data_IF_248864665203
#
_entry.id   IF_248864665203
#
_cell.length_a   1.000
_cell.length_b   1.000
_cell.length_c   1.000
_cell.angle_alpha   90.00
_cell.angle_beta   90.00
_cell.angle_gamma   90.00
#
_symmetry.space_group_name_H-M   'P 1'
#
loop_
_entity.id
_entity.type
_entity.pdbx_description
1 polymer ?
#
# COMPACT_ATOMS: atom_id res chain seq x y z
N UNK A 1 -2.67 11.91 6.50
CA UNK A 1 -1.49 12.19 5.43
C UNK A 1 -0.41 11.59 5.90
N UNK A 2 0.33 11.68 7.08
CA UNK A 2 1.88 11.15 6.99
C UNK A 2 1.74 9.81 6.96
N UNK A 3 0.54 8.95 6.81
CA UNK A 3 0.63 7.94 6.83
C UNK A 3 0.80 7.15 4.95
N UNK A 4 0.77 8.49 3.96
CA UNK A 4 0.83 8.36 3.07
C UNK A 4 2.47 8.45 2.45
N UNK A 5 3.03 8.67 3.65
CA UNK A 5 4.43 8.36 3.23
C UNK A 5 5.35 6.90 3.23
N UNK A 6 4.30 5.63 3.99
CA UNK A 6 4.76 4.62 4.27
C UNK A 6 5.21 3.78 2.65
N UNK A 7 4.87 3.99 1.43
CA UNK A 7 5.19 3.92 -0.31
C UNK A 7 6.51 4.29 -0.17
N UNK A 8 7.06 5.28 0.02
CA UNK A 8 8.62 5.46 0.33
C UNK A 8 9.20 4.80 1.26
N UNK A 9 8.91 4.46 2.23
CA UNK A 9 9.39 3.48 3.30
C UNK A 9 9.78 2.39 3.22
N UNK A 10 8.65 1.95 2.32
CA UNK A 10 7.97 0.34 1.62
C UNK A 10 9.71 0.08 0.60
N UNK A 11 9.99 1.39 -0.40
CA UNK A 11 10.84 1.32 -1.43
C UNK A 11 12.11 1.66 -0.81
N UNK A 12 12.08 2.43 0.27
CA UNK A 12 13.82 2.36 0.43
C UNK A 12 13.86 1.28 1.68
N UNK A 13 12.99 0.34 2.07
CA UNK A 13 13.67 -0.58 2.81
C UNK A 13 13.44 -1.73 1.69
N UNK A 14 12.72 -1.68 0.90
CA UNK A 14 12.72 -2.95 -0.13
C UNK A 14 14.33 -2.86 -1.18
N UNK A 15 14.76 -1.50 -1.43
CA UNK A 15 16.19 -1.56 -2.06
C UNK A 15 17.16 -2.14 -0.57
N UNK A 16 16.72 -1.70 0.50
CA UNK A 16 18.24 -2.24 1.29
C UNK A 16 18.04 -3.40 1.95
N UNK A 17 16.71 -3.43 2.14
CA UNK A 17 16.81 -4.95 3.00
C UNK A 17 16.53 -6.17 1.85
N UNK A 18 15.86 -6.33 0.98
CA UNK A 18 15.75 -6.89 -0.35
C UNK A 18 16.68 -7.30 -0.96
N UNK A 19 17.41 -5.98 -1.19
CA UNK A 19 18.06 -5.76 -2.48
C UNK A 19 17.59 -5.75 -3.80
N UNK A 20 16.35 -4.96 -3.84
CA UNK A 20 15.69 -4.99 -5.34
C UNK A 20 16.22 -3.70 -5.75
N UNK A 21 16.80 -4.23 -6.67
CA UNK A 21 17.27 -2.99 -7.59
C UNK A 21 16.23 -1.78 -8.10
N UNK A 22 16.19 -0.90 -6.98
CA UNK A 22 15.38 0.41 -7.70
C UNK A 22 15.86 1.35 -8.45
N UNK A 23 15.60 1.04 -9.60
CA UNK A 23 16.00 2.27 -10.76
C UNK A 23 15.11 3.71 -10.27
N UNK A 24 15.70 4.59 -10.85
CA UNK A 24 15.64 6.16 -10.88
C UNK A 24 14.07 6.55 -10.86
N UNK A 25 13.57 5.82 -12.05
CA UNK A 25 12.17 5.59 -12.95
C UNK A 25 11.31 5.22 -11.43
N UNK A 26 11.70 4.23 -10.39
CA UNK A 26 10.79 4.09 -9.67
C UNK A 26 10.60 5.11 -8.60
N UNK A 27 12.35 5.64 -8.12
CA UNK A 27 12.06 6.46 -7.39
C UNK A 27 11.28 7.63 -7.93
N UNK A 28 11.28 8.72 -9.30
CA UNK A 28 10.60 9.22 -10.00
C UNK A 28 9.34 9.36 -9.63
N UNK A 29 8.60 7.88 -9.80
CA UNK A 29 7.23 7.53 -9.65
C UNK A 29 6.65 7.66 -8.35
N UNK A 30 7.41 7.12 -7.33
CA UNK A 30 7.16 7.08 -5.94
C UNK A 30 7.06 8.46 -5.14
N UNK A 31 8.06 9.73 -5.68
CA UNK A 31 7.94 10.67 -5.36
C UNK A 31 6.59 11.62 -6.30
N UNK A 32 6.58 11.25 -7.34
CA UNK A 32 5.53 11.95 -8.03
C UNK A 32 4.53 11.73 -7.31
N UNK A 33 3.92 10.53 -6.93
CA UNK A 33 2.81 9.85 -6.35
C UNK A 33 2.46 10.26 -5.03
N UNK A 34 4.07 11.01 -4.49
CA UNK A 34 3.87 11.45 -2.93
C UNK A 34 3.97 12.88 -3.27
N UNK A 35 4.50 13.58 -3.72
CA UNK A 35 3.57 14.81 -4.23
C UNK A 35 1.73 15.22 -4.81
N UNK A 36 1.66 14.27 -5.31
CA UNK A 36 0.41 14.18 -5.99
C UNK A 36 -0.45 13.97 -4.31
N UNK A 37 -0.05 13.30 -3.38
CA UNK A 37 -0.66 13.21 -2.07
C UNK A 37 -1.20 14.44 -1.64
N UNK A 38 0.68 14.58 -1.44
CA UNK A 38 0.60 16.32 -0.33
C UNK A 38 -0.27 17.13 -1.60
N UNK A 39 -0.69 17.25 -2.87
CA UNK A 39 -1.78 18.13 -3.48
C UNK A 39 -3.02 17.72 -2.77
N UNK A 40 -3.34 16.74 -2.85
CA UNK A 40 -4.67 16.32 -2.38
C UNK A 40 -4.79 16.70 -0.90
N UNK A 41 -4.12 16.33 0.07
CA UNK A 41 -4.46 16.42 1.27
C UNK A 41 -4.14 17.19 1.95
N UNK A 42 -3.21 18.69 1.29
CA UNK A 42 -2.85 20.14 2.11
C UNK A 42 -2.60 20.12 3.39
N UNK A 43 -1.19 19.38 4.23
CA UNK A 43 -1.52 19.33 5.21
C UNK A 43 -1.31 20.84 5.96
N UNK A 44 -1.95 21.40 6.38
CA UNK A 44 -1.99 22.49 7.43
C UNK A 44 -1.09 22.66 8.78
N UNK A 45 0.12 23.28 8.56
CA UNK A 45 0.98 23.80 9.75
C UNK A 45 0.76 24.15 11.34
N UNK A 46 -0.71 24.39 11.00
CA UNK A 46 -1.20 25.05 11.92
C UNK A 46 -1.45 24.35 13.53
N UNK A 47 -1.48 23.26 13.27
CA UNK A 47 -1.91 21.98 14.39
C UNK A 47 -0.82 20.62 14.58
N UNK A 48 0.39 20.79 15.07
CA UNK A 48 1.36 20.34 15.28
C UNK A 48 1.14 19.10 16.48
N UNK A 49 0.48 18.04 16.36
CA UNK A 49 -0.14 17.81 17.70
C UNK A 49 0.83 16.06 17.53
N UNK A 50 1.40 16.18 19.05
CA UNK A 50 2.36 15.11 18.86
C UNK A 50 2.12 13.55 18.71
N UNK A 51 0.36 13.09 18.47
CA UNK A 51 -0.35 12.13 18.12
C UNK A 51 0.39 11.94 16.44
N UNK A 52 1.11 12.76 15.84
CA UNK A 52 1.89 12.61 14.27
C UNK A 52 2.86 11.75 14.68
N UNK A 53 3.76 11.68 15.78
CA UNK A 53 4.69 10.83 15.68
C UNK A 53 3.89 9.48 15.50
N UNK A 54 2.95 9.37 16.65
CA UNK A 54 2.75 7.59 16.46
C UNK A 54 2.25 7.67 15.15
N UNK A 55 1.34 8.34 14.31
CA UNK A 55 1.17 8.05 13.23
C UNK A 55 2.62 8.11 11.67
N UNK A 56 3.22 8.52 12.20
CA UNK A 56 4.86 7.86 11.49
C UNK A 56 5.36 6.98 12.04
N UNK A 57 4.97 6.79 12.99
CA UNK A 57 5.32 5.42 13.62
C UNK A 57 5.03 4.30 13.08
N UNK A 58 3.48 4.45 13.20
CA UNK A 58 2.66 2.93 12.34
C UNK A 58 2.90 3.13 11.20
N UNK A 59 3.35 3.97 10.05
CA UNK A 59 4.11 4.07 8.88
C UNK A 59 5.13 3.42 8.46
N UNK A 60 5.94 3.67 9.39
CA UNK A 60 7.19 2.52 9.56
C UNK A 60 7.13 1.32 9.82
N UNK A 61 6.02 0.79 10.98
CA UNK A 61 6.01 -0.31 11.39
C UNK A 61 4.77 -0.89 9.53
N UNK A 62 4.15 -0.10 9.36
CA UNK A 62 3.41 -1.01 7.87
C UNK A 62 4.22 -1.39 7.26
N UNK A 63 5.30 -0.54 6.77
CA UNK A 63 6.10 -0.40 5.79
C UNK A 63 7.05 -1.27 5.82
N UNK A 64 7.41 -1.75 7.40
CA UNK A 64 8.27 -2.98 7.38
C UNK A 64 7.34 -4.19 7.40
N UNK A 65 6.09 -4.56 8.11
CA UNK A 65 5.64 -5.56 7.67
C UNK A 65 5.13 -5.77 6.52
N UNK A 66 5.11 -4.90 5.51
CA UNK A 66 5.45 -5.31 3.96
C UNK A 66 6.15 -6.35 3.86
N UNK A 67 7.59 -5.52 3.69
CA UNK A 67 9.06 -5.92 3.38
C UNK A 67 8.96 -7.55 4.68
N UNK A 68 8.79 -7.58 5.48
CA UNK A 68 8.50 -9.13 6.18
C UNK A 68 7.56 -10.08 5.20
N UNK A 69 6.32 -9.92 5.05
CA UNK A 69 5.91 -10.53 4.48
C UNK A 69 6.45 -10.69 3.05
N UNK A 70 6.69 -9.98 2.31
CA UNK A 70 8.07 -10.34 1.08
C UNK A 70 9.15 -11.28 0.88
N UNK A 71 9.58 -11.10 2.49
CA UNK A 71 10.34 -12.07 2.61
C UNK A 71 10.24 -13.48 2.93
N UNK A 72 9.30 -14.03 3.79
CA UNK A 72 8.10 -15.31 4.07
C UNK A 72 7.86 -15.39 2.58
N UNK A 73 7.45 -14.71 1.44
CA UNK A 73 6.84 -15.19 0.31
C UNK A 73 7.53 -16.41 -0.56
N UNK A 74 8.73 -16.47 -0.21
CA UNK A 74 9.48 -17.44 -0.54
C UNK A 74 9.47 -18.82 -0.29
N UNK A 75 9.47 -19.15 1.20
CA UNK A 75 8.69 -19.59 2.08
C UNK A 75 7.75 -20.14 2.30
N UNK A 76 7.03 -19.79 2.88
CA UNK A 76 5.65 -19.72 3.11
C UNK A 76 4.42 -19.39 2.19
N UNK A 77 3.32 -20.14 2.19
CA UNK A 77 2.04 -20.13 1.49
C UNK A 77 1.29 -18.63 2.07
N UNK A 78 1.11 -18.33 0.98
CA UNK A 78 -0.26 -17.21 1.34
C UNK A 78 -1.05 -17.09 2.52
N UNK A 79 -1.84 -18.10 2.17
CA UNK A 79 -2.30 -18.47 3.46
C UNK A 79 -2.31 -18.81 4.80
N UNK A 80 -1.01 -19.16 5.15
CA UNK A 80 0.01 -19.23 6.45
C UNK A 80 0.10 -17.73 6.76
N UNK A 81 0.56 -17.21 5.58
CA UNK A 81 0.86 -15.70 6.02
C UNK A 81 -0.11 -14.91 6.72
N UNK A 82 -1.25 -14.87 5.90
CA UNK A 82 -2.69 -14.50 5.90
C UNK A 82 -3.19 -14.84 7.77
N UNK A 83 -3.11 -16.14 7.86
CA UNK A 83 -3.71 -16.78 9.34
C UNK A 83 -2.45 -16.10 9.80
N UNK A 84 -1.83 -15.99 9.98
CA UNK A 84 -0.59 -15.73 11.33
C UNK A 84 -0.65 -14.57 11.56
N UNK A 85 -0.77 -13.48 10.48
CA UNK A 85 -0.79 -12.39 10.13
C UNK A 85 -2.23 -11.50 10.96
N UNK A 86 -3.50 -12.65 11.01
CA UNK A 86 -4.99 -11.99 11.50
C UNK A 86 -4.48 -12.63 12.65
N UNK A 87 -4.23 -13.78 13.53
CA UNK A 87 -4.14 -14.76 14.86
C UNK A 87 -3.11 -13.04 15.50
N UNK A 88 -1.88 -13.13 15.08
CA UNK A 88 -0.80 -11.64 15.94
C UNK A 88 -1.91 -10.63 16.06
N UNK A 89 -2.52 -9.94 15.06
CA UNK A 89 -3.41 -9.14 15.01
C UNK A 89 -4.57 -9.19 15.96
N UNK A 90 -5.24 -9.99 15.98
CA UNK A 90 -6.28 -10.38 16.64
C UNK A 90 -5.82 -10.17 18.28
N UNK A 91 -4.59 -11.35 18.54
CA UNK A 91 -4.39 -11.63 20.05
C UNK A 91 -3.65 -9.90 20.06
N UNK A 92 -2.80 -9.11 19.63
CA UNK A 92 -2.07 -7.45 20.15
C UNK A 92 -3.13 -6.96 20.16
N UNK A 93 -4.78 -6.86 19.28
CA UNK A 93 -5.79 -6.05 19.50
C UNK A 93 -6.44 -6.46 20.74
N UNK A 94 -6.47 -7.37 20.90
CA UNK A 94 -7.41 -8.41 21.81
C UNK A 94 -7.42 -6.97 23.43
N UNK A 95 -6.31 -7.46 24.08
CA UNK A 95 -5.90 -6.29 25.26
C UNK A 95 -6.42 -4.92 25.31
N UNK A 96 -6.21 -3.77 23.83
CA UNK A 96 -7.01 -2.75 24.19
C UNK A 96 -8.01 -2.75 23.82
N UNK A 97 -9.22 -3.83 23.38
CA UNK A 97 -9.88 -3.91 22.80
C UNK A 97 -10.84 -4.07 24.11
N UNK A 98 -10.67 -4.83 25.10
CA UNK A 98 -10.80 -5.12 26.63
C UNK A 98 -11.00 -3.93 26.94
N UNK A 99 -10.47 -2.54 27.39
CA UNK A 99 -10.66 -1.31 27.81
C UNK A 99 -11.38 -0.72 26.62
N UNK A 100 -11.67 -0.38 25.52
CA UNK A 100 -12.63 0.16 24.84
C UNK A 100 -13.80 -0.04 24.07
N UNK A 101 -14.33 -1.25 24.41
CA UNK A 101 -15.11 -2.51 24.07
C UNK A 101 -16.69 -1.29 24.40
N UNK A 102 -16.69 -1.53 23.07
CA UNK A 102 -18.48 -1.02 22.75
C UNK A 102 -18.85 -1.91 22.01
N UNK A 103 -20.58 -2.57 23.01
CA UNK A 103 -20.72 -3.60 22.11
C UNK A 103 -21.66 -3.47 21.09
N UNK A 104 -22.12 -3.67 19.45
CA UNK A 104 -22.61 -3.03 18.92
C UNK A 104 -24.53 -3.97 19.17
N UNK A 105 -25.03 -2.64 19.06
CA UNK A 105 -26.62 -1.98 19.79
C UNK A 105 -27.31 -3.16 18.45
N UNK A 106 -27.18 -2.65 17.04
CA UNK A 106 -28.17 -2.66 15.88
C UNK A 106 -27.43 -4.16 15.16
N UNK A 107 -28.21 -4.72 14.46
CA UNK A 107 -28.27 -5.81 13.40
C UNK A 107 -27.19 -5.30 12.21
N UNK A 108 -28.00 -3.87 12.10
CA UNK A 108 -27.16 -3.03 11.35
C UNK A 108 -25.45 -2.63 11.16
N UNK A 109 -25.40 -2.51 12.23
CA UNK A 109 -24.23 -2.31 13.26
C UNK A 109 -23.48 -3.98 12.79
N UNK A 110 -23.84 -5.16 13.58
CA UNK A 110 -23.42 -6.22 13.24
C UNK A 110 -23.10 -6.24 11.35
N UNK A 111 -23.78 -6.61 10.85
CA UNK A 111 -23.59 -6.73 8.83
C UNK A 111 -22.18 -5.75 8.45
N UNK A 112 -22.45 -4.35 8.85
CA UNK A 112 -21.79 -3.62 9.01
C UNK A 112 -20.13 -4.16 9.07
N UNK A 113 -19.80 -4.19 10.14
CA UNK A 113 -18.66 -5.00 10.41
C UNK A 113 -18.15 -6.50 10.21
N UNK A 114 -19.47 -7.04 9.72
CA UNK A 114 -18.71 -8.65 9.78
C UNK A 114 -18.40 -8.17 8.04
N UNK A 115 -19.18 -7.56 6.99
CA UNK A 115 -18.84 -7.27 5.65
C UNK A 115 -17.59 -6.19 5.59
N UNK A 116 -17.12 -5.36 6.80
CA UNK A 116 -16.04 -4.82 6.86
C UNK A 116 -14.69 -5.53 7.05
N UNK A 117 -15.11 -6.80 7.89
CA UNK A 117 -13.80 -7.61 8.16
C UNK A 117 -13.71 -8.72 7.08
N UNK A 118 -14.51 -8.60 6.16
CA UNK A 118 -14.58 -9.79 5.20
C UNK A 118 -13.99 -8.71 4.29
N UNK A 119 -13.89 -8.05 3.63
CA UNK A 119 -13.45 -7.20 2.80
C UNK A 119 -12.05 -6.66 3.04
N UNK A 120 -11.76 -6.45 4.54
CA UNK A 120 -10.53 -6.44 5.00
C UNK A 120 -9.80 -8.09 4.90
N UNK A 121 -10.13 -8.80 4.83
CA UNK A 121 -9.38 -10.13 5.07
C UNK A 121 -8.97 -10.46 3.40
N UNK A 122 -10.35 -10.36 2.43
CA UNK A 122 -9.77 -10.66 1.29
C UNK A 122 -9.01 -9.36 0.44
N UNK A 123 -8.70 -8.48 1.24
CA UNK A 123 -8.27 -7.01 0.67
C UNK A 123 -6.70 -7.56 1.21
N UNK A 124 -6.13 -8.08 2.45
CA UNK A 124 -5.36 -8.32 2.98
C UNK A 124 -4.70 -9.80 2.34
N UNK A 125 -5.34 -10.98 1.90
CA UNK A 125 -5.04 -12.03 1.04
C UNK A 125 -4.65 -11.43 -0.36
N UNK A 126 -5.13 -10.44 -0.49
CA UNK A 126 -4.60 -9.91 -2.21
C UNK A 126 -3.43 -9.37 -1.99
N UNK A 127 -3.37 -8.24 -1.44
CA UNK A 127 -2.19 -7.64 -0.81
C UNK A 127 -0.85 -8.66 -0.65
N UNK A 128 -0.77 -9.53 0.30
CA UNK A 128 0.08 -10.64 0.14
C UNK A 128 0.14 -11.53 -1.42
N UNK A 129 -0.35 -11.66 -1.64
CA UNK A 129 -0.80 -12.23 -3.10
C UNK A 129 0.54 -11.33 -3.70
N UNK A 130 -0.27 -10.21 -4.14
CA UNK A 130 0.50 -9.09 -5.11
C UNK A 130 2.01 -9.08 -4.39
N UNK A 131 2.62 -9.30 -3.43
CA UNK A 131 3.92 -9.21 -2.36
C UNK A 131 4.27 -10.59 -3.12
N UNK A 132 3.83 -11.50 -3.33
CA UNK A 132 4.79 -12.80 -4.03
C UNK A 132 4.94 -13.24 -5.03
N UNK A 133 4.10 -12.40 -6.04
CA UNK A 133 4.10 -12.86 -7.42
C UNK A 133 5.03 -11.34 -7.84
N UNK A 134 5.29 -9.91 -7.40
CA UNK A 134 5.73 -8.98 -7.85
C UNK A 134 6.86 -8.07 -6.29
N UNK A 135 7.81 -7.04 -7.05
CA UNK A 135 9.01 -6.79 -5.90
C UNK A 135 7.72 -5.64 -5.35
N UNK A 136 8.21 -5.71 -3.99
CA UNK A 136 7.26 -4.78 -3.11
C UNK A 136 7.84 -3.27 -3.37
N UNK A 137 8.58 -3.13 -4.05
CA UNK A 137 8.92 -1.21 -4.53
C UNK A 137 7.63 -1.18 -5.54
N UNK A 138 7.70 -2.68 -6.42
CA UNK A 138 6.29 -2.32 -7.43
C UNK A 138 4.95 -1.66 -6.93
N UNK A 139 4.87 -2.78 -5.87
CA UNK A 139 3.30 -2.31 -5.08
C UNK A 139 3.11 -0.95 -4.54
N UNK A 140 4.61 -0.80 -3.59
CA UNK A 140 3.89 0.70 -3.19
C UNK A 140 3.42 1.48 -3.76
N UNK A 141 3.72 2.06 -5.08
CA UNK A 141 3.03 3.23 -5.52
C UNK A 141 1.65 3.29 -5.81
N UNK A 142 1.01 2.09 -6.37
CA UNK A 142 -0.07 1.18 -6.32
C UNK A 142 -1.32 1.83 -4.70
N UNK A 143 -0.62 2.00 -3.88
CA UNK A 143 -1.16 2.42 -2.61
C UNK A 143 -1.72 3.77 -2.85
N UNK A 144 -0.87 4.61 -3.14
CA UNK A 144 -1.48 5.95 -3.91
C UNK A 144 -3.37 5.63 -4.70
N UNK A 145 -3.14 5.07 -5.10
CA UNK A 145 -4.79 5.13 -5.47
C UNK A 145 -5.80 4.77 -4.66
N UNK A 146 -5.54 4.44 -3.37
CA UNK A 146 -6.54 4.97 -1.93
C UNK A 146 -7.25 6.21 -1.95
N UNK A 147 -6.19 7.16 -2.38
CA UNK A 147 -6.60 8.34 -2.22
C UNK A 147 -7.73 8.89 -3.58
N UNK A 148 -7.38 8.15 -4.10
CA UNK A 148 -9.01 8.32 -5.65
C UNK A 148 -10.12 7.66 -5.15
N UNK A 149 -10.12 6.43 -4.70
CA UNK A 149 -11.06 5.56 -4.52
C UNK A 149 -11.85 6.20 -2.89
N UNK A 150 -10.94 6.88 -2.29
CA UNK A 150 -11.73 7.62 -0.99
C UNK A 150 -12.54 9.05 -1.00
N UNK A 151 -11.84 9.39 -3.16
CA UNK A 151 -12.10 11.10 -3.24
C UNK A 151 -13.76 10.41 -4.30
N UNK A 152 -14.03 9.56 -4.88
CA UNK A 152 -14.99 8.76 -5.30
C UNK A 152 -16.25 7.98 -4.23
N UNK A 153 -15.41 7.67 -3.35
CA UNK A 153 -16.71 7.71 -2.16
C UNK A 153 -16.89 8.68 -0.92
N UNK A 154 -16.17 9.97 -1.35
CA UNK A 154 -16.85 10.89 -0.62
C UNK A 154 -17.69 11.68 -1.55
N UNK A 155 -17.56 11.66 -2.35
CA UNK A 155 -18.40 11.87 -3.47
C UNK A 155 -19.90 11.47 -3.83
N UNK A 156 -19.59 9.94 -3.99
CA UNK A 156 -20.98 9.30 -4.00
C UNK A 156 -22.03 9.27 -2.68
N UNK A 157 -21.02 8.69 -1.55
CA UNK A 157 -22.04 8.90 0.34
C UNK A 157 -22.15 10.28 0.43
N UNK A 158 -20.91 11.08 0.63
CA UNK A 158 -21.54 12.17 1.42
C UNK A 158 -21.44 13.65 0.39
N UNK A 159 -21.46 13.49 -0.55
CA UNK A 159 -21.84 14.47 -1.84
C UNK A 159 -20.80 15.48 -1.62
N UNK A 160 -19.50 15.25 -1.20
CA UNK A 160 -18.44 16.16 -1.21
C UNK A 160 -17.73 15.86 -2.46
N UNK A 161 -17.85 17.66 -3.06
CA UNK A 161 -17.28 18.05 -4.68
C UNK A 161 -15.77 18.08 -4.21
N UNK A 162 -15.10 17.16 -5.38
CA UNK A 162 -13.84 17.04 -5.15
C UNK A 162 -13.04 18.56 -5.82
N UNK A 163 -12.16 19.30 -5.35
CA UNK A 163 -12.16 20.83 -5.42
C UNK A 163 -11.00 20.50 -6.51
N UNK A 164 -10.24 20.95 -7.33
CA UNK A 164 -9.38 21.53 -8.37
C UNK A 164 -8.10 21.12 -8.18
N UNK A 165 -7.47 21.25 -6.44
CA UNK A 165 -6.20 20.39 -6.28
C UNK A 165 -6.19 18.95 -6.20
N UNK A 166 -7.79 18.24 -5.50
CA UNK A 166 -7.79 17.17 -5.88
C UNK A 166 -7.58 16.36 -7.49
N UNK A 167 -8.62 16.58 -7.86
CA UNK A 167 -8.05 16.48 -9.51
C UNK A 167 -6.49 16.81 -10.23
N UNK A 168 -5.97 17.91 -9.39
CA UNK A 168 -4.48 17.59 -9.84
C UNK A 168 -3.86 16.77 -9.59
N UNK A 169 -3.81 16.52 -8.36
CA UNK A 169 -3.46 15.35 -7.16
C UNK A 169 -3.29 14.12 -8.19
N UNK A 170 -4.44 14.06 -7.96
CA UNK A 170 -5.37 12.34 -8.54
C UNK A 170 -4.83 11.80 -9.83
N UNK A 171 -4.91 13.19 -11.03
CA UNK A 171 -3.92 12.72 -11.95
C UNK A 171 -2.60 12.72 -11.70
N UNK A 172 -1.77 13.20 -10.91
CA UNK A 172 -0.16 12.83 -11.15
C UNK A 172 -0.05 12.01 -10.56
N UNK A 173 -1.10 11.46 -9.91
CA UNK A 173 -1.24 9.87 -8.60
C UNK A 173 -1.22 8.71 -9.88
N UNK A 174 -2.11 8.92 -10.74
CA UNK A 174 -2.80 8.39 -11.76
C UNK A 174 -1.68 7.78 -12.83
N UNK A 175 -0.77 9.24 -13.37
CA UNK A 175 -0.13 9.10 -14.04
C UNK A 175 1.14 8.54 -13.71
N UNK A 176 1.67 8.65 -12.62
CA UNK A 176 2.49 7.86 -11.84
C UNK A 176 2.67 6.31 -11.35
N UNK A 177 1.70 5.83 -11.53
CA UNK A 177 1.05 4.32 -11.23
C UNK A 177 1.11 3.72 -12.49
N UNK A 178 0.40 4.49 -13.19
CA UNK A 178 0.71 3.74 -14.91
C UNK A 178 1.93 3.86 -15.56
N UNK A 179 2.67 5.19 -15.53
CA UNK A 179 4.02 5.09 -15.51
C UNK A 179 5.18 3.91 -15.44
N UNK A 180 4.62 3.76 -13.91
CA UNK A 180 5.46 2.84 -12.85
C UNK A 180 5.35 1.25 -13.94
N UNK A 181 3.74 0.56 -13.95
CA UNK A 181 3.38 -0.63 -14.75
C UNK A 181 3.87 -0.55 -16.04
N UNK A 182 3.69 0.72 -16.56
CA UNK A 182 4.16 0.67 -18.20
C UNK A 182 5.50 0.32 -18.28
N UNK A 183 6.59 0.81 -17.32
CA UNK A 183 8.12 0.86 -17.43
C UNK A 183 8.73 -0.26 -16.83
N UNK A 184 8.18 -1.00 -16.11
CA UNK A 184 7.90 -2.83 -15.18
C UNK A 184 7.80 -3.34 -16.75
N UNK A 185 6.42 -3.75 -17.34
CA UNK A 185 6.65 -4.03 -18.40
C UNK A 185 7.62 -4.27 -19.84
N UNK A 186 8.13 -2.82 -19.91
CA UNK A 186 9.17 -2.96 -20.78
C UNK A 186 10.10 -3.76 -20.33
N UNK A 187 10.65 -3.54 -19.08
CA UNK A 187 12.04 -4.60 -18.09
C UNK A 187 11.68 -5.74 -18.57
N UNK A 188 10.59 -6.39 -17.78
CA UNK A 188 10.23 -7.89 -18.08
C UNK A 188 10.29 -8.59 -19.46
N UNK A 189 10.07 -7.55 -20.52
CA UNK A 189 10.35 -8.16 -21.97
C UNK A 189 11.41 -8.01 -22.38
N UNK A 190 12.74 -6.93 -22.22
CA UNK A 190 13.55 -6.83 -22.67
C UNK A 190 14.70 -8.24 -21.54
N UNK A 191 13.78 -8.38 -20.81
CA UNK A 191 14.48 -9.16 -19.78
C UNK A 191 14.63 -11.25 -20.66
N UNK A 192 12.91 -11.23 -20.72
CA UNK A 192 12.69 -12.65 -21.71
C UNK A 192 13.55 -12.48 -22.75
N UNK A 193 13.70 -11.33 -23.16
CA UNK A 193 14.54 -11.37 -24.35
C UNK A 193 15.99 -11.66 -24.80
N UNK A 194 16.69 -11.13 -23.18
CA UNK A 194 18.00 -11.49 -23.35
C UNK A 194 18.35 -12.92 -22.71
N UNK A 195 17.44 -13.31 -22.01
CA UNK A 195 17.34 -14.91 -21.57
C UNK A 195 17.32 -15.53 -22.61
N UNK A 196 16.08 -15.12 -23.98
CA UNK A 196 16.08 -16.50 -25.05
C UNK A 196 17.40 -16.19 -25.57
N UNK A 197 18.08 -15.09 -25.76
CA UNK A 197 19.47 -15.02 -26.74
C UNK A 197 20.35 -15.81 -26.25
N UNK A 198 20.64 -15.88 -24.75
CA UNK A 198 21.54 -16.04 -24.38
C UNK A 198 21.42 -18.32 -24.03
N UNK A 199 19.95 -18.13 -24.05
CA UNK A 199 19.65 -19.80 -24.09
C UNK A 199 19.94 -20.25 -25.50
N UNK A 200 19.99 -19.34 -27.13
CA UNK A 200 20.10 -19.97 -28.56
C UNK A 200 21.68 -19.52 -28.10
N UNK A 201 22.37 -19.22 -27.90
CA UNK A 201 23.90 -19.10 -27.78
C UNK A 201 24.12 -20.57 -27.11
N UNK A 202 24.23 -20.76 -26.34
CA UNK A 202 24.52 -21.92 -25.64
C UNK A 202 24.06 -23.85 -26.38
N UNK A 203 23.79 -23.77 -27.84
CA UNK A 203 23.52 -25.22 -28.20
C UNK A 203 24.38 -24.48 -29.92
#
# INVERSE_FOLDING_TARGET
TVTFIAPLVVTILSAVLLAEKVGLHRWSAIIAGFAGTVIVIRPGFENFHPALLLVFLAAILFAGRQIISRLLSSSDDVYTTVAYTALASSVMLSLPAYFVWITPQTNQQLILLTLMALLAGLAEFMVIKALQIAHAGLVAPVQYTILIWGTIYGLILFADIPDIFTFIGAAIIIASGLYTVHRERLRQADDLADKKQKGNESY
#
